data_IF_132311373668
#
_entry.id   IF_132311373668
#
_cell.length_a   1.000
_cell.length_b   1.000
_cell.length_c   1.000
_cell.angle_alpha   90.00
_cell.angle_beta   90.00
_cell.angle_gamma   90.00
#
_symmetry.space_group_name_H-M   'P 1'
#
loop_
_entity.id
_entity.type
_entity.pdbx_description
1 polymer ?
#
# COMPACT_ATOMS: atom_id res chain seq x y z
N UNK A 1 -16.05 19.59 18.86
CA UNK A 1 -14.90 18.34 19.89
C UNK A 1 -15.70 17.48 18.79
N UNK A 2 -14.95 16.36 17.59
CA UNK A 2 -15.20 15.31 17.57
C UNK A 2 -14.66 14.01 17.65
N UNK A 3 -14.95 13.03 17.86
CA UNK A 3 -14.39 11.54 18.23
C UNK A 3 -15.36 10.87 17.29
N UNK A 4 -13.87 9.90 16.78
CA UNK A 4 -14.50 8.68 16.32
C UNK A 4 -15.61 8.08 16.76
N UNK A 5 -16.93 7.22 16.35
CA UNK A 5 -17.81 7.49 17.14
C UNK A 5 -18.07 5.80 15.94
N UNK A 6 -17.92 4.52 17.53
CA UNK A 6 -18.07 3.03 17.12
C UNK A 6 -19.69 2.53 16.85
N UNK A 7 -20.24 2.68 15.92
CA UNK A 7 -21.56 1.71 16.50
C UNK A 7 -21.91 0.28 15.48
N UNK A 8 -22.25 -0.68 16.31
CA UNK A 8 -21.92 -2.15 16.04
C UNK A 8 -20.34 -2.04 15.49
N UNK A 9 -20.36 -2.47 14.77
CA UNK A 9 -18.91 -3.12 13.77
C UNK A 9 -18.44 -2.17 12.97
N UNK A 10 -18.97 -1.19 12.81
CA UNK A 10 -18.81 0.06 11.75
C UNK A 10 -18.12 1.33 13.06
N UNK A 11 -17.38 2.03 12.14
CA UNK A 11 -16.34 2.88 12.83
C UNK A 11 -17.22 3.90 11.36
N UNK A 12 -17.19 5.16 12.05
CA UNK A 12 -17.64 6.54 11.54
C UNK A 12 -16.87 7.52 11.23
N UNK A 13 -16.72 8.22 10.20
CA UNK A 13 -16.05 9.52 10.40
C UNK A 13 -16.31 10.40 11.44
N UNK A 14 -15.80 11.45 12.04
CA UNK A 14 -16.10 12.55 13.31
C UNK A 14 -16.49 13.71 12.54
N UNK A 15 -17.45 13.62 12.47
CA UNK A 15 -17.98 15.61 11.73
C UNK A 15 -19.51 15.63 11.37
N UNK A 16 -19.83 16.93 11.55
CA UNK A 16 -21.72 17.17 11.50
C UNK A 16 -22.22 15.91 9.96
N UNK A 17 -22.82 15.08 10.54
CA UNK A 17 -23.09 14.01 9.23
C UNK A 17 -23.98 14.08 8.18
N UNK A 18 -23.13 14.07 6.93
CA UNK A 18 -23.20 14.01 5.66
C UNK A 18 -24.47 14.83 5.53
N UNK A 19 -23.47 15.89 5.40
CA UNK A 19 -24.06 17.49 4.88
C UNK A 19 -24.50 16.98 3.47
N UNK A 20 -25.27 17.44 2.94
CA UNK A 20 -25.24 16.91 1.28
C UNK A 20 -24.36 17.66 0.18
N UNK A 21 -23.56 16.72 0.09
CA UNK A 21 -22.38 16.68 -0.47
C UNK A 21 -22.88 18.06 -1.68
N UNK A 22 -22.62 19.35 -1.79
CA UNK A 22 -22.93 20.99 -3.13
C UNK A 22 -22.63 19.54 -4.18
N UNK A 23 -23.04 20.04 -5.52
CA UNK A 23 -23.05 19.38 -6.73
C UNK A 23 -21.58 19.70 -7.62
N UNK A 24 -20.85 20.70 -6.90
CA UNK A 24 -19.39 20.71 -7.11
C UNK A 24 -18.61 19.24 -6.30
N UNK A 25 -18.99 19.31 -5.15
CA UNK A 25 -18.37 17.91 -4.57
C UNK A 25 -18.55 17.31 -4.66
N UNK A 26 -19.79 16.57 -5.38
CA UNK A 26 -20.17 15.40 -5.81
C UNK A 26 -19.11 15.27 -7.08
N UNK A 27 -19.42 15.96 -8.22
CA UNK A 27 -19.04 15.98 -9.19
C UNK A 27 -17.03 15.47 -9.08
N UNK A 28 -16.50 16.18 -8.19
CA UNK A 28 -15.03 15.94 -7.40
C UNK A 28 -15.04 14.76 -7.13
N UNK A 29 -16.22 14.53 -6.25
CA UNK A 29 -15.65 13.02 -5.70
C UNK A 29 -15.95 11.59 -6.70
N UNK A 30 -16.74 12.12 -8.03
CA UNK A 30 -16.98 11.27 -9.07
C UNK A 30 -16.09 11.01 -10.11
N UNK A 31 -15.37 12.32 -10.03
CA UNK A 31 -14.16 12.56 -10.90
C UNK A 31 -12.86 11.72 -10.24
N UNK A 32 -13.10 11.84 -9.21
CA UNK A 32 -12.09 11.09 -8.45
C UNK A 32 -11.75 10.05 -8.31
N UNK A 33 -13.36 8.98 -7.96
CA UNK A 33 -13.10 7.72 -8.02
C UNK A 33 -13.04 7.48 -9.76
N UNK A 34 -13.65 7.67 -10.78
CA UNK A 34 -12.52 7.05 -11.82
C UNK A 34 -10.99 7.31 -11.87
N UNK A 35 -10.58 8.06 -11.35
CA UNK A 35 -9.38 8.37 -10.91
C UNK A 35 -8.52 7.58 -9.97
N UNK A 36 -8.92 7.10 -9.12
CA UNK A 36 -8.13 7.00 -8.33
C UNK A 36 -8.56 5.21 -7.59
N UNK A 37 -9.86 4.90 -8.45
CA UNK A 37 -10.29 3.84 -8.20
C UNK A 37 -10.00 2.37 -9.55
N UNK A 38 -10.40 3.37 -10.35
CA UNK A 38 -9.94 2.75 -11.75
C UNK A 38 -8.78 2.80 -12.76
N UNK A 39 -7.81 3.47 -12.20
CA UNK A 39 -6.53 4.01 -13.00
C UNK A 39 -5.78 2.99 -11.99
N UNK A 40 -5.69 2.28 -11.10
CA UNK A 40 -4.86 1.47 -10.48
C UNK A 40 -5.43 -0.09 -11.26
N UNK A 41 -6.51 0.07 -11.51
CA UNK A 41 -6.98 -1.43 -12.56
C UNK A 41 -6.43 -1.57 -13.85
N UNK A 42 -6.09 -0.03 -14.53
CA UNK A 42 -5.08 0.18 -15.43
C UNK A 42 -4.22 -0.05 -15.53
N UNK A 43 -3.09 0.77 -14.88
CA UNK A 43 -1.79 0.34 -14.38
C UNK A 43 -1.71 -1.08 -14.03
N UNK A 44 -2.65 -2.06 -13.22
CA UNK A 44 -2.49 -3.31 -13.25
C UNK A 44 -2.13 -3.98 -14.34
N UNK A 45 -3.10 -3.87 -15.30
CA UNK A 45 -2.92 -4.35 -16.49
C UNK A 45 -1.87 -3.98 -17.32
N UNK A 46 -1.08 -2.81 -17.50
CA UNK A 46 -0.09 -2.42 -18.21
C UNK A 46 1.60 -2.90 -17.30
N UNK A 47 1.04 -3.19 -15.81
CA UNK A 47 2.21 -3.73 -15.27
C UNK A 47 2.02 -5.27 -15.20
N UNK A 48 1.04 -5.59 -15.99
CA UNK A 48 0.93 -7.38 -15.68
C UNK A 48 1.31 -7.56 -17.42
N UNK A 49 0.90 -6.28 -18.67
CA UNK A 49 0.78 -7.02 -19.87
C UNK A 49 2.60 -6.54 -20.79
N UNK A 50 2.94 -5.07 -20.05
CA UNK A 50 4.06 -4.61 -19.98
C UNK A 50 5.17 -5.81 -19.44
N UNK A 51 4.93 -7.03 -18.83
CA UNK A 51 6.48 -7.82 -18.17
C UNK A 51 6.52 -8.86 -19.95
N UNK A 52 7.65 -8.75 -19.78
CA UNK A 52 8.53 -9.80 -20.39
C UNK A 52 8.19 -11.23 -20.83
N UNK A 53 7.64 -11.72 -21.80
CA UNK A 53 7.31 -13.05 -21.07
C UNK A 53 6.61 -13.37 -20.25
N UNK A 54 5.24 -12.49 -20.18
CA UNK A 54 4.28 -12.76 -19.11
C UNK A 54 3.68 -13.55 -19.02
N UNK A 55 3.38 -14.61 -20.41
CA UNK A 55 2.76 -16.03 -20.55
C UNK A 55 3.38 -16.78 -20.30
N UNK A 56 4.99 -17.22 -19.74
CA UNK A 56 5.33 -17.90 -19.07
C UNK A 56 5.48 -18.09 -17.13
N UNK A 57 5.28 -19.14 -17.33
CA UNK A 57 4.86 -19.95 -15.22
C UNK A 57 5.56 -19.19 -14.91
N UNK A 58 6.96 -19.45 -15.13
CA UNK A 58 8.37 -18.52 -14.33
C UNK A 58 8.37 -17.43 -14.01
N UNK A 59 7.47 -16.81 -14.23
CA UNK A 59 7.46 -15.24 -14.02
C UNK A 59 6.59 -14.56 -13.30
N UNK A 60 5.57 -15.72 -12.62
CA UNK A 60 4.61 -15.62 -11.84
C UNK A 60 5.23 -14.74 -10.26
N UNK A 61 6.31 -14.71 -10.00
CA UNK A 61 7.14 -14.04 -8.88
C UNK A 61 7.78 -12.90 -9.54
N UNK A 62 7.63 -12.65 -10.49
CA UNK A 62 8.31 -11.41 -10.87
C UNK A 62 7.74 -9.85 -10.44
N UNK A 63 8.59 -9.33 -9.80
CA UNK A 63 8.04 -7.96 -9.22
C UNK A 63 7.54 -7.22 -10.24
N UNK A 64 7.09 -7.16 -11.60
CA UNK A 64 6.05 -6.64 -12.33
C UNK A 64 4.78 -6.91 -12.07
N UNK A 65 4.80 -8.33 -11.77
CA UNK A 65 3.26 -9.27 -11.80
C UNK A 65 2.58 -9.07 -10.52
N UNK A 66 4.02 -9.04 -9.18
CA UNK A 66 3.54 -8.55 -8.09
C UNK A 66 3.32 -6.75 -7.50
N UNK A 67 3.67 -6.12 -8.32
CA UNK A 67 3.10 -4.68 -9.03
C UNK A 67 1.68 -4.93 -9.55
N UNK A 68 1.61 -5.53 -10.58
CA UNK A 68 0.22 -5.61 -10.97
C UNK A 68 -0.75 -6.11 -9.93
N UNK A 69 -0.63 -7.29 -9.06
CA UNK A 69 -1.41 -7.57 -8.17
C UNK A 69 -1.71 -6.82 -6.81
N UNK A 70 -0.72 -5.48 -6.69
CA UNK A 70 -0.81 -4.67 -6.07
C UNK A 70 -1.85 -3.42 -6.20
N UNK A 71 -1.44 -2.90 -7.53
CA UNK A 71 -2.60 -2.26 -8.30
C UNK A 71 -4.06 -2.78 -8.24
N UNK A 72 -4.14 -3.91 -8.87
CA UNK A 72 -5.29 -4.46 -8.69
C UNK A 72 -5.83 -4.48 -7.06
N UNK A 73 -5.10 -4.64 -5.90
CA UNK A 73 -5.54 -4.84 -4.70
C UNK A 73 -5.95 -3.37 -3.96
N UNK A 74 -5.02 -2.78 -4.66
CA UNK A 74 -5.41 -1.24 -4.38
C UNK A 74 -6.71 -0.42 -4.81
N UNK A 75 -6.84 -0.69 -6.30
CA UNK A 75 -8.14 -0.60 -7.46
C UNK A 75 -9.45 -1.60 -6.68
N UNK A 76 -9.49 -2.71 -6.20
CA UNK A 76 -10.38 -3.55 -5.66
C UNK A 76 -11.06 -2.41 -4.26
N UNK A 77 -9.91 -2.40 -3.51
CA UNK A 77 -9.91 -2.04 -2.05
C UNK A 77 -10.55 -0.77 -1.93
N UNK A 78 -9.95 0.58 -3.07
CA UNK A 78 -10.15 1.60 -3.22
C UNK A 78 -12.15 1.61 -3.77
N UNK A 79 -12.60 0.95 -4.77
CA UNK A 79 -13.74 0.86 -5.12
C UNK A 79 -14.83 0.52 -3.74
N UNK A 80 -14.75 -0.58 -2.77
CA UNK A 80 -14.71 -1.05 -1.66
C UNK A 80 -15.23 0.43 -0.82
N UNK A 81 -14.68 0.89 -0.15
CA UNK A 81 -14.49 1.93 0.33
C UNK A 81 -15.23 3.02 -0.25
N UNK A 82 -15.47 3.48 -1.23
CA UNK A 82 -16.24 3.90 -2.20
C UNK A 82 -17.41 3.78 -2.25
N UNK A 83 -18.07 2.68 -2.37
CA UNK A 83 -19.27 2.25 -2.10
C UNK A 83 -19.90 2.28 -0.60
N UNK A 84 -19.29 2.17 0.20
CA UNK A 84 -18.84 2.06 1.76
C UNK A 84 -19.58 3.55 2.19
N UNK A 85 -20.55 3.91 2.37
CA UNK A 85 -20.90 5.79 2.46
C UNK A 85 -20.26 6.07 4.13
N UNK A 86 -19.71 6.73 4.70
CA UNK A 86 -19.52 7.61 6.33
C UNK A 86 -19.42 6.07 6.96
N UNK A 87 -19.04 5.20 6.76
CA UNK A 87 -18.85 3.74 7.73
C UNK A 87 -17.68 2.62 7.19
N UNK A 88 -17.34 2.84 7.93
CA UNK A 88 -15.98 1.33 7.83
C UNK A 88 -16.07 0.58 8.59
N UNK A 89 -16.73 -0.42 7.98
CA UNK A 89 -17.91 -1.92 8.27
C UNK A 89 -16.52 -2.55 8.81
N UNK A 90 -16.14 -3.70 9.54
CA UNK A 90 -15.54 -4.95 9.73
C UNK A 90 -14.84 -5.93 8.65
N UNK A 91 -15.57 -5.93 7.40
CA UNK A 91 -15.44 -6.56 5.89
C UNK A 91 -14.41 -5.38 5.67
N UNK A 92 -14.40 -4.44 5.42
CA UNK A 92 -12.94 -3.07 4.86
C UNK A 92 -11.55 -3.96 5.75
N UNK A 93 -11.60 -4.28 6.53
CA UNK A 93 -10.96 -4.69 6.71
C UNK A 93 -9.84 -6.45 6.62
N UNK A 94 -11.14 -7.09 6.02
CA UNK A 94 -10.77 -8.44 5.64
C UNK A 94 -10.05 -8.16 4.10
N UNK A 95 -10.63 -6.91 3.63
CA UNK A 95 -9.96 -6.89 2.67
C UNK A 95 -9.07 -5.91 2.29
N UNK A 96 -8.62 -5.43 3.53
CA UNK A 96 -7.16 -4.72 3.45
C UNK A 96 -6.55 -5.77 4.11
N UNK A 97 -6.96 -6.64 5.06
CA UNK A 97 -5.74 -7.92 4.92
C UNK A 97 -5.73 -8.95 3.72
N UNK A 98 -6.29 -8.72 2.82
CA UNK A 98 -6.30 -9.26 1.11
C UNK A 98 -5.12 -8.48 0.69
N UNK A 99 -4.64 -7.30 0.59
CA UNK A 99 -4.14 -5.97 0.02
C UNK A 99 -2.50 -6.79 0.89
N UNK A 100 -2.77 -6.62 2.06
CA UNK A 100 -1.85 -6.85 3.05
C UNK A 100 -1.02 -7.84 2.47
N UNK A 101 -1.71 -9.36 2.56
CA UNK A 101 -1.16 -10.59 1.82
C UNK A 101 -0.36 -10.16 0.23
N UNK A 102 -0.75 -8.93 -0.34
CA UNK A 102 0.23 -9.43 -1.53
C UNK A 102 1.62 -8.22 -1.14
N UNK A 103 1.51 -7.23 -0.16
CA UNK A 103 2.66 -6.78 0.06
C UNK A 103 3.98 -7.31 0.79
N UNK A 104 2.95 -8.63 2.11
CA UNK A 104 3.93 -9.35 2.71
C UNK A 104 4.53 -10.04 0.80
N UNK A 105 4.12 -10.63 0.64
CA UNK A 105 4.61 -11.19 -0.84
C UNK A 105 5.77 -10.33 -1.52
N UNK A 106 5.45 -8.80 -1.50
CA UNK A 106 5.90 -8.03 -2.37
C UNK A 106 7.85 -8.25 -1.68
N UNK A 107 7.35 -7.62 0.01
CA UNK A 107 8.28 -7.85 0.76
C UNK A 107 9.06 -8.79 0.68
N UNK A 108 8.90 -9.96 0.97
CA UNK A 108 9.61 -11.39 0.73
C UNK A 108 10.14 -11.65 -0.17
N UNK A 109 9.99 -10.88 -1.20
CA UNK A 109 10.78 -11.19 -2.71
C UNK A 109 11.80 -9.92 -2.41
N UNK A 110 11.33 -8.85 -2.29
CA UNK A 110 11.96 -7.53 -2.00
C UNK A 110 13.75 -8.18 -1.04
N UNK A 111 13.36 -8.62 -0.09
CA UNK A 111 14.34 -8.95 1.04
C UNK A 111 15.04 -10.18 0.15
N UNK A 112 14.92 -10.83 -0.71
CA UNK A 112 15.74 -11.88 -1.74
C UNK A 112 14.77 -13.85 -0.81
N UNK A 113 14.15 -13.40 0.06
CA UNK A 113 12.90 -14.90 -0.16
C UNK A 113 12.62 -15.63 -1.35
N UNK A 114 12.55 -17.01 -0.87
CA UNK A 114 11.49 -17.77 -2.00
C UNK A 114 10.26 -17.51 -1.84
N UNK A 115 9.54 -17.83 -3.02
CA UNK A 115 8.17 -18.13 -4.00
C UNK A 115 7.15 -18.78 -2.07
N UNK A 116 7.88 -19.89 -2.08
CA UNK A 116 7.41 -21.11 -0.91
C UNK A 116 7.38 -20.12 0.20
N UNK A 117 8.83 -19.39 1.14
CA UNK A 117 9.01 -19.26 2.04
C UNK A 117 7.47 -17.61 1.84
N UNK A 118 7.81 -16.71 0.97
CA UNK A 118 6.84 -15.67 1.06
C UNK A 118 5.77 -15.83 1.17
N UNK A 119 4.79 -17.20 0.74
CA UNK A 119 3.32 -17.76 0.55
C UNK A 119 3.32 -18.19 2.28
N UNK A 120 4.55 -18.97 2.61
CA UNK A 120 3.95 -19.11 4.16
C UNK A 120 4.21 -18.00 5.28
N UNK A 121 4.91 -17.02 4.51
CA UNK A 121 5.01 -15.73 5.74
C UNK A 121 3.39 -15.19 5.47
N UNK A 122 2.99 -14.96 3.79
CA UNK A 122 1.60 -14.53 3.90
C UNK A 122 0.40 -15.09 4.54
N UNK A 123 0.49 -16.62 4.35
CA UNK A 123 -0.80 -17.20 5.27
C UNK A 123 -0.43 -17.00 6.80
N UNK A 124 0.90 -17.43 7.59
CA UNK A 124 0.93 -16.48 8.76
C UNK A 124 0.44 -15.50 9.13
N UNK A 125 0.55 -14.70 8.50
CA UNK A 125 0.44 -13.04 8.30
C UNK A 125 -1.25 -13.24 8.32
N UNK A 126 -1.64 -13.75 7.61
CA UNK A 126 -2.83 -13.65 7.29
C UNK A 126 -3.95 -14.33 8.29
N UNK A 127 -3.36 -15.58 8.62
CA UNK A 127 -4.16 -16.14 9.92
C UNK A 127 -4.60 -15.28 11.51
N UNK A 128 -3.16 -14.61 11.15
CA UNK A 128 -2.80 -13.73 12.66
C UNK A 128 -3.99 -12.62 12.51
N UNK A 129 -4.30 -11.95 11.37
CA UNK A 129 -4.89 -11.14 11.13
C UNK A 129 -6.25 -10.85 11.21
N UNK A 130 -6.75 -12.32 10.36
CA UNK A 130 -8.51 -12.25 10.19
C UNK A 130 -8.65 -12.78 11.17
N UNK A 131 -7.74 -13.94 12.20
CA UNK A 131 -8.07 -14.84 13.76
C UNK A 131 -8.26 -13.23 14.52
N UNK A 132 -7.20 -12.32 14.54
CA UNK A 132 -7.37 -10.20 14.98
C UNK A 132 -8.64 -9.96 14.87
N UNK A 133 -9.09 -9.92 13.15
CA UNK A 133 -10.44 -9.04 13.32
C UNK A 133 -11.68 -9.54 13.07
N UNK A 134 -11.55 -11.05 13.04
CA UNK A 134 -12.69 -11.77 13.82
C UNK A 134 -13.20 -12.17 15.29
N UNK A 135 -11.86 -12.13 16.38
CA UNK A 135 -12.07 -12.26 17.78
C UNK A 135 -12.02 -11.03 18.33
N UNK A 136 -11.57 -9.74 18.03
CA UNK A 136 -11.77 -8.45 18.72
C UNK A 136 -12.57 -8.08 18.26
N UNK A 137 -13.45 -7.46 19.64
CA UNK A 137 -15.07 -7.15 19.98
C UNK A 137 -15.02 -5.49 19.42
N UNK A 138 -13.55 -4.69 19.98
CA UNK A 138 -14.23 -3.15 19.37
C UNK A 138 -13.17 -3.15 17.92
N UNK A 139 -13.84 -2.74 16.78
CA UNK A 139 -13.54 -2.04 15.77
C UNK A 139 -12.62 -1.29 15.60
N UNK A 140 -12.49 -0.25 16.39
CA UNK A 140 -11.13 0.63 16.29
C UNK A 140 -10.00 0.33 17.17
N UNK A 141 -10.36 -1.24 17.60
CA UNK A 141 -8.75 -2.02 17.97
C UNK A 141 -8.28 -2.38 16.81
N UNK A 142 -9.14 -3.16 16.41
CA UNK A 142 -9.09 -3.90 14.77
C UNK A 142 -8.57 -2.94 14.19
N UNK A 143 -9.21 -1.70 13.59
CA UNK A 143 -8.52 -0.72 12.84
C UNK A 143 -7.10 -0.43 13.13
N UNK A 144 -6.56 0.01 14.50
CA UNK A 144 -5.81 0.46 14.96
C UNK A 144 -4.28 -0.76 14.62
N UNK A 145 -4.28 -1.96 15.18
CA UNK A 145 -3.68 -3.04 14.89
C UNK A 145 -3.19 -3.35 13.58
N UNK A 146 -4.51 -3.28 12.48
CA UNK A 146 -4.34 -3.54 11.04
C UNK A 146 -3.43 -2.54 10.09
N UNK A 147 -3.96 -1.33 10.76
CA UNK A 147 -2.97 -0.19 10.59
C UNK A 147 -2.00 -0.12 10.91
N UNK A 148 -1.40 -0.27 11.89
CA UNK A 148 -0.04 -0.10 12.23
C UNK A 148 0.75 -1.21 11.47
N UNK A 149 0.38 -2.73 11.57
CA UNK A 149 0.84 -3.70 10.77
C UNK A 149 0.64 -3.63 9.51
N UNK A 150 -0.22 -2.99 8.78
CA UNK A 150 -0.33 -2.92 6.97
C UNK A 150 0.66 -1.65 7.03
N UNK A 151 0.95 -0.64 7.64
CA UNK A 151 1.74 0.58 7.41
C UNK A 151 3.25 0.71 7.54
N UNK A 152 3.57 -0.92 8.12
CA UNK A 152 4.93 -1.18 8.38
C UNK A 152 5.01 -1.70 7.19
N UNK A 153 4.49 -2.60 7.06
CA UNK A 153 4.77 -3.36 5.55
C UNK A 153 4.77 -2.27 4.62
N UNK A 154 4.09 -1.16 4.45
CA UNK A 154 4.32 -0.51 3.26
C UNK A 154 5.95 0.15 3.54
N UNK A 155 6.39 0.75 4.78
CA UNK A 155 7.40 1.62 5.15
C UNK A 155 8.38 0.64 4.73
N UNK A 156 8.61 -0.83 5.19
CA UNK A 156 9.44 -1.46 4.76
C UNK A 156 9.50 -1.88 3.32
N UNK A 157 8.75 -1.84 2.48
CA UNK A 157 9.28 -1.68 0.80
C UNK A 157 9.95 -0.64 0.28
N UNK A 158 9.38 0.60 1.09
CA UNK A 158 10.33 2.27 1.29
C UNK A 158 11.51 1.69 1.02
N UNK A 159 12.08 1.40 3.00
CA UNK A 159 12.44 1.23 2.94
C UNK A 159 14.05 0.29 2.53
N UNK A 160 13.44 -0.81 1.86
CA UNK A 160 14.20 -1.64 1.03
C UNK A 160 14.47 -1.30 -0.15
N UNK A 161 13.73 -0.53 -0.87
CA UNK A 161 14.13 0.16 -2.22
C UNK A 161 14.99 1.00 -1.51
N UNK A 162 14.79 2.01 -0.90
CA UNK A 162 16.05 3.21 -0.30
C UNK A 162 17.37 2.55 -0.30
N UNK A 163 17.49 1.04 0.51
CA UNK A 163 18.34 0.67 1.16
C UNK A 163 19.51 -0.02 -0.85
N UNK A 164 18.16 -0.79 -1.52
CA UNK A 164 19.07 -0.64 -2.86
C UNK A 164 19.17 0.22 -3.69
N UNK A 165 18.93 1.27 -3.12
CA UNK A 165 19.14 2.61 -4.44
C UNK A 165 18.27 2.27 -5.49
N UNK A 166 17.22 1.96 -5.51
CA UNK A 166 16.07 1.93 -6.61
C UNK A 166 15.44 3.55 -6.03
N UNK A 167 15.98 4.99 -6.08
CA UNK A 167 15.38 5.68 -5.70
C UNK A 167 13.50 5.96 -6.57
N UNK A 168 13.73 5.20 -7.68
CA UNK A 168 12.14 5.70 -8.57
C UNK A 168 11.37 5.03 -7.77
N UNK A 169 11.82 4.01 -7.47
CA UNK A 169 10.72 2.73 -7.34
C UNK A 169 10.34 2.93 -5.35
N UNK A 170 11.55 3.40 -5.04
CA UNK A 170 11.27 4.21 -3.54
C UNK A 170 10.34 5.15 -3.29
N UNK A 171 10.65 6.11 -4.39
CA UNK A 171 9.58 7.44 -4.30
C UNK A 171 8.25 7.04 -4.77
N UNK A 172 8.01 6.02 -5.36
CA UNK A 172 6.80 4.97 -5.77
C UNK A 172 5.92 4.72 -4.39
N UNK A 173 6.66 3.93 -3.91
CA UNK A 173 6.63 2.95 -3.00
C UNK A 173 6.07 4.61 -1.57
N UNK A 174 7.04 5.22 -1.37
CA UNK A 174 6.32 6.56 -0.23
C UNK A 174 5.11 6.85 -0.83
N UNK A 175 4.80 7.63 -2.06
CA UNK A 175 3.54 7.85 -2.75
C UNK A 175 2.51 7.33 -2.42
N UNK A 176 2.83 5.39 -2.17
CA UNK A 176 1.57 4.28 -2.12
C UNK A 176 1.48 5.07 -0.45
N UNK A 177 2.17 5.16 0.40
CA UNK A 177 2.51 5.43 1.87
C UNK A 177 1.45 6.67 2.14
N UNK A 178 1.53 7.77 0.99
CA UNK A 178 1.33 8.75 1.65
C UNK A 178 -0.24 8.51 1.26
N UNK A 179 -0.88 7.79 0.17
CA UNK A 179 -2.23 7.55 -0.23
C UNK A 179 -2.70 6.91 0.58
N UNK A 180 -2.37 5.67 1.52
CA UNK A 180 -2.62 4.79 2.49
C UNK A 180 -3.17 5.66 3.60
N UNK A 181 -1.51 6.73 4.55
CA UNK A 181 -2.17 7.55 5.31
C UNK A 181 -3.54 8.48 5.19
N UNK A 182 -3.51 8.91 4.10
CA UNK A 182 -5.21 9.59 3.51
C UNK A 182 -6.14 9.21 3.43
N UNK A 183 -6.02 7.86 3.08
CA UNK A 183 -7.01 6.79 3.30
C UNK A 183 -7.43 6.40 4.54
N UNK A 184 -6.56 6.35 5.63
CA UNK A 184 -6.46 6.42 7.25
C UNK A 184 -7.23 7.71 7.77
N UNK A 185 -7.13 8.39 7.37
CA UNK A 185 -7.13 10.07 7.71
C UNK A 185 -8.62 10.42 7.31
N UNK A 186 -9.05 9.82 5.85
CA UNK A 186 -10.03 10.02 5.66
C UNK A 186 -11.31 9.07 6.05
N UNK A 187 -11.24 8.33 6.97
CA UNK A 187 -11.54 7.20 8.33
C UNK A 187 -11.84 8.08 9.61
N UNK A 188 -10.73 8.52 9.88
CA UNK A 188 -10.24 9.26 11.07
C UNK A 188 -10.63 10.62 11.41
N UNK A 189 -10.41 11.30 10.42
CA UNK A 189 -10.88 12.68 10.41
C UNK A 189 -10.99 13.57 9.50
N UNK A 190 -12.11 13.99 9.11
CA UNK A 190 -12.80 14.53 7.74
C UNK A 190 -12.69 16.05 7.59
N UNK A 191 -11.16 15.90 6.98
CA UNK A 191 -10.23 16.75 6.28
C UNK A 191 -10.82 17.89 4.89
N UNK A 192 -12.22 17.57 4.95
CA UNK A 192 -12.75 18.09 3.80
C UNK A 192 -13.28 17.31 2.09
N UNK A 193 -13.67 17.12 1.45
CA UNK A 193 -13.98 16.38 0.28
C UNK A 193 -12.14 17.00 -1.04
N UNK A 194 -12.57 18.62 -0.83
CA UNK A 194 -11.41 18.77 -1.87
C UNK A 194 -9.70 18.28 -1.69
N UNK A 195 -9.26 19.07 -0.23
CA UNK A 195 -8.40 18.46 -0.02
C UNK A 195 -7.70 16.95 -0.04
N UNK A 196 -8.88 16.34 0.79
CA UNK A 196 -8.52 14.61 0.71
C UNK A 196 -8.02 14.56 -0.80
N UNK A 197 -9.31 14.59 -1.87
CA UNK A 197 -9.11 14.14 -3.17
C UNK A 197 -8.17 14.75 -3.86
N UNK A 198 -7.70 15.82 -3.29
CA UNK A 198 -5.90 16.51 -4.28
C UNK A 198 -4.64 15.72 -3.82
N UNK A 199 -4.99 15.69 -2.33
CA UNK A 199 -3.80 14.66 -1.57
C UNK A 199 -3.72 13.05 -1.97
N UNK A 200 -4.78 12.17 -2.07
CA UNK A 200 -5.11 11.40 -2.47
C UNK A 200 -4.72 11.03 -4.18
N UNK A 201 -5.14 11.87 -5.05
CA UNK A 201 -4.90 12.15 -6.92
C UNK A 201 -3.29 12.22 -6.95
N UNK A 202 -2.64 13.09 -6.34
CA UNK A 202 -1.39 13.57 -6.62
C UNK A 202 -0.32 12.32 -5.92
N UNK A 203 -0.62 11.49 -5.09
CA UNK A 203 -0.08 10.35 -4.17
C UNK A 203 -0.45 9.22 -4.92
N UNK A 204 -1.34 8.94 -5.45
CA UNK A 204 -2.16 7.68 -5.82
C UNK A 204 -1.30 7.74 -7.63
N UNK A 205 -1.11 8.95 -8.00
CA UNK A 205 -0.21 8.98 -9.73
C UNK A 205 1.15 9.23 -9.72
N UNK A 206 1.62 9.52 -8.72
CA UNK A 206 2.80 9.09 -7.78
C UNK A 206 3.36 8.12 -8.08
N UNK A 207 2.41 7.08 -7.40
CA UNK A 207 2.48 5.73 -7.07
C UNK A 207 2.68 5.27 -8.54
N UNK A 208 1.76 5.11 -8.90
CA UNK A 208 1.46 4.88 -10.33
C UNK A 208 2.19 5.34 -11.32
N UNK A 209 2.83 6.39 -11.17
CA UNK A 209 3.46 7.06 -12.59
C UNK A 209 5.12 6.09 -12.38
N UNK A 210 5.62 6.29 -11.04
CA UNK A 210 6.86 5.61 -10.66
C UNK A 210 6.92 4.21 -10.92
N UNK A 211 5.87 3.33 -10.70
CA UNK A 211 6.42 2.23 -10.18
C UNK A 211 6.03 1.55 -12.32
N UNK A 212 5.12 2.15 -12.83
CA UNK A 212 5.19 2.03 -14.03
C UNK A 212 5.87 2.59 -14.92
N UNK A 213 6.76 3.80 -14.77
CA UNK A 213 7.79 4.26 -15.60
C UNK A 213 8.94 3.05 -15.52
N UNK A 214 9.26 2.65 -14.77
CA UNK A 214 10.70 1.59 -13.43
C UNK A 214 10.03 0.24 -14.83
N UNK A 215 9.11 -0.50 -14.77
CA UNK A 215 8.33 -1.69 -15.41
C UNK A 215 8.49 -1.46 -16.86
N UNK A 216 8.21 -0.25 -17.85
CA UNK A 216 7.62 -0.02 -19.18
C UNK A 216 9.33 0.22 -19.66
N UNK A 217 10.02 1.14 -18.74
CA UNK A 217 11.28 1.68 -19.18
C UNK A 217 12.35 0.50 -19.44
N UNK A 218 11.91 -1.19 -18.32
CA UNK A 218 12.84 -2.43 -19.03
C UNK A 218 13.72 -1.98 -17.26
N UNK A 219 13.54 -3.01 -16.51
CA UNK A 219 14.58 -3.22 -15.40
C UNK A 219 15.93 -2.71 -15.60
N UNK A 220 16.23 -2.07 -14.90
CA UNK A 220 18.23 -2.06 -15.20
C UNK A 220 18.67 -2.85 -13.63
N UNK A 221 19.84 -3.43 -14.62
CA UNK A 221 20.29 -3.84 -13.34
C UNK A 221 21.84 -3.44 -12.77
N UNK A 222 21.86 -3.35 -11.61
CA UNK A 222 23.17 -2.58 -10.64
C UNK A 222 24.10 -3.42 -10.29
N UNK A 223 24.98 -3.38 -11.38
CA UNK A 223 26.11 -3.53 -11.54
C UNK A 223 27.11 -3.92 -10.36
N UNK A 224 27.28 -3.16 -9.34
CA UNK A 224 27.63 -3.06 -7.61
C UNK A 224 27.18 -2.02 -6.87
N UNK A 225 25.80 -2.66 -6.17
CA UNK A 225 25.47 -1.47 -5.70
C UNK A 225 26.39 -0.49 -4.34
N UNK A 226 27.69 -0.97 -4.24
CA UNK A 226 28.68 -0.09 -3.70
C UNK A 226 29.84 0.26 -4.65
N UNK A 227 29.48 0.10 -5.72
CA UNK A 227 30.56 0.99 -6.25
C UNK A 227 30.22 2.11 -7.06
N UNK A 228 30.88 3.10 -6.59
CA UNK A 228 30.09 4.86 -7.20
C UNK A 228 30.33 4.50 -8.63
N UNK A 229 30.79 3.91 -9.57
CA UNK A 229 30.88 3.96 -11.12
C UNK A 229 29.31 2.84 -11.36
N UNK A 230 28.13 2.43 -10.50
CA UNK A 230 27.17 1.83 -11.03
C UNK A 230 26.56 1.95 -12.20
N UNK A 231 27.57 1.50 -13.68
CA UNK A 231 26.99 0.94 -14.30
C UNK A 231 25.54 0.17 -15.07
N UNK A 232 24.57 0.78 -15.41
CA UNK A 232 23.47 0.24 -15.96
C UNK A 232 23.44 -0.19 -17.20
N UNK A 233 23.34 -2.05 -16.96
CA UNK A 233 23.49 -2.63 -18.15
C UNK A 233 22.00 -3.01 -18.76
N UNK A 234 22.00 -3.55 -19.76
CA UNK A 234 20.34 -4.11 -20.56
C UNK A 234 20.59 -5.43 -21.08
N UNK A 235 20.96 -6.17 -19.47
CA UNK A 235 20.47 -7.50 -19.87
C UNK A 235 19.09 -8.03 -19.22
N UNK A 236 18.47 -9.38 -19.55
CA UNK A 236 17.29 -9.03 -19.39
C UNK A 236 16.54 -9.49 -18.12
N UNK A 237 15.73 -8.95 -18.19
CA UNK A 237 15.17 -7.58 -16.59
C UNK A 237 15.21 -8.45 -15.38
N UNK A 238 16.22 -8.04 -14.31
CA UNK A 238 16.03 -8.83 -13.30
C UNK A 238 14.20 -9.24 -12.22
N UNK A 239 14.18 -10.30 -12.02
CA UNK A 239 12.67 -10.56 -11.57
C UNK A 239 12.48 -9.77 -10.62
N UNK A 240 13.00 -9.39 -9.38
CA UNK A 240 13.73 -8.74 -8.36
C UNK A 240 14.76 -7.79 -8.69
N UNK A 241 13.28 -6.29 -8.38
CA UNK A 241 14.98 -4.86 -8.35
C UNK A 241 15.68 -4.94 -7.39
N UNK A 242 15.83 -6.03 -6.26
CA UNK A 242 16.83 -5.88 -5.66
C UNK A 242 17.74 -7.42 -5.46
N UNK A 243 17.72 -7.79 -6.59
CA UNK A 243 18.78 -8.55 -6.95
C UNK A 243 20.03 -8.39 -6.72
N UNK A 244 20.60 -9.37 -6.10
CA UNK A 244 22.01 -8.75 -5.52
C UNK A 244 22.56 -8.26 -4.33
N UNK A 245 21.51 -7.46 -3.83
CA UNK A 245 21.36 -6.57 -2.56
C UNK A 245 21.07 -7.29 -1.52
N UNK A 246 22.20 -7.44 -0.33
CA UNK A 246 22.22 -8.37 0.91
C UNK A 246 21.36 -7.70 1.70
N UNK A 247 20.71 -8.51 2.36
CA UNK A 247 19.81 -7.97 3.81
C UNK A 247 20.29 -9.02 4.96
N UNK A 248 21.31 -8.45 5.83
CA UNK A 248 21.18 -9.18 6.99
C UNK A 248 20.24 -9.18 7.53
N UNK A 249 20.22 -10.30 8.74
CA UNK A 249 19.01 -10.43 9.33
C UNK A 249 19.03 -9.41 10.75
N UNK A 250 20.36 -8.73 11.06
CA UNK A 250 20.13 -7.43 11.59
C UNK A 250 19.64 -5.99 11.13
N UNK A 251 19.68 -6.25 9.68
CA UNK A 251 19.35 -4.87 8.50
C UNK A 251 17.60 -4.90 8.45
N UNK A 252 17.43 -6.41 8.82
CA UNK A 252 15.95 -6.72 8.49
C UNK A 252 15.10 -6.67 9.80
N UNK A 253 15.64 -7.04 10.76
CA UNK A 253 14.94 -6.19 12.24
C UNK A 253 14.84 -4.96 12.39
N UNK A 254 16.20 -4.33 12.01
CA UNK A 254 15.91 -3.18 11.81
C UNK A 254 15.11 -1.45 10.94
N UNK A 255 14.96 -2.49 9.94
CA UNK A 255 13.83 -1.83 9.01
C UNK A 255 12.48 -2.25 9.74
N UNK A 256 12.24 -3.60 10.16
CA UNK A 256 10.93 -4.39 10.73
C UNK A 256 10.53 -3.07 11.94
N UNK A 257 11.69 -2.62 12.60
CA UNK A 257 11.80 -1.66 13.84
C UNK A 257 11.19 -0.65 13.48
N UNK A 258 11.56 0.05 12.52
CA UNK A 258 11.44 1.45 11.56
C UNK A 258 9.64 1.44 11.75
N UNK A 259 9.64 0.71 10.59
CA UNK A 259 8.37 0.52 10.05
C UNK A 259 7.26 0.43 11.42
N UNK A 260 7.64 -0.71 11.93
CA UNK A 260 6.59 -1.01 13.26
C UNK A 260 6.08 1.30 14.06
N UNK A 261 7.62 1.24 14.29
CA UNK A 261 7.36 2.52 15.10
C UNK A 261 6.48 3.95 14.45
N UNK A 262 7.40 3.66 13.22
CA UNK A 262 6.54 5.17 12.19
C UNK A 262 5.21 5.06 12.17
N UNK A 263 4.62 3.39 11.96
CA UNK A 263 3.17 3.40 11.42
C UNK A 263 2.57 2.99 12.73
N UNK A 264 2.66 2.91 14.16
CA UNK A 264 2.04 3.30 15.40
C UNK A 264 2.29 4.98 15.58
N UNK A 265 3.28 5.51 15.59
CA UNK A 265 3.29 6.99 15.90
C UNK A 265 2.35 7.56 14.63
N UNK A 266 1.79 7.11 13.52
CA UNK A 266 1.42 7.92 12.62
C UNK A 266 -0.34 7.34 12.99
N UNK A 267 -0.40 6.18 12.95
CA UNK A 267 -2.01 5.48 14.00
C UNK A 267 -2.38 6.29 15.07
N UNK A 268 -1.49 6.63 15.93
CA UNK A 268 -1.79 7.04 17.12
C UNK A 268 -1.89 8.40 16.95
N UNK A 269 -1.03 9.40 15.84
CA UNK A 269 -1.47 10.46 15.84
C UNK A 269 -2.63 10.66 14.69
N UNK A 270 -2.66 10.06 14.13
CA UNK A 270 -4.37 9.61 13.39
C UNK A 270 -5.40 9.52 14.79
N UNK A 271 -5.07 8.70 15.45
CA UNK A 271 -5.84 8.53 16.82
C UNK A 271 -6.53 9.62 17.09
N UNK A 272 -4.91 10.62 17.89
CA UNK A 272 -4.85 11.37 18.81
C UNK A 272 -4.91 13.15 18.69
N UNK A 273 -4.36 13.19 17.29
CA UNK A 273 -4.72 14.61 16.81
C UNK A 273 -6.23 14.78 16.66
N UNK A 274 -7.09 14.26 16.91
CA UNK A 274 -8.57 13.89 16.92
C UNK A 274 -8.20 15.21 18.03
N UNK A 275 -8.76 16.12 18.15
CA UNK A 275 -8.88 17.06 19.06
C UNK A 275 -9.97 16.24 20.23
N UNK A 276 -9.24 16.41 21.59
CA UNK A 276 -10.03 15.88 22.96
C UNK A 276 -11.27 16.75 23.21
#
# INVERSE_FOLDING_TARGET
MHRLHVVNDTIFASGTGVDEYTHREINVRNAMFILTCIMPLVAAAFAFFGTPNWYKRNSLYSFSKLVSLWFFSVGFVGVALYYIPGEAPRILFIWAILHGQVEVVLNMLLLGFNGYQALAATWVFGLFQYGLTLSVKYALTVFSITAIIGGANDILIVESLLWGRQWGLAAGAFFHVISAVTVFVGIGINIGVVPWQVINFISLWGHIFFMLRYILAGPRRIKDPHSPEAELEYEDPPNNPLEGVVFTPMLIGAFIAVGLVFSTITTVLIAWVLPS
#
